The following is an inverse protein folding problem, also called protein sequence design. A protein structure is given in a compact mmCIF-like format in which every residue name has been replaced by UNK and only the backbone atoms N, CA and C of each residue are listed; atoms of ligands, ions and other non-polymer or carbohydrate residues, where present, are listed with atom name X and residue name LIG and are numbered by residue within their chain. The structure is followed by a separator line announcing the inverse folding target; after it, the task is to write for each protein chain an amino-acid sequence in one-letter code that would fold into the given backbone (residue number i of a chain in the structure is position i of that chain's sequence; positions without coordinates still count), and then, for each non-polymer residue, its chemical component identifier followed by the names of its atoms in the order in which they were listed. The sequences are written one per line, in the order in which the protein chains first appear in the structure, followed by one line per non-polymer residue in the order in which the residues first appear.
data_IF_545292800698
#
_entry.id   IF_545292800698
#
_cell.length_a   1.000
_cell.length_b   1.000
_cell.length_c   1.000
_cell.angle_alpha   90.00
_cell.angle_beta   90.00
_cell.angle_gamma   90.00
#
_symmetry.space_group_name_H-M   'P 1'
#
loop_
_entity.id
_entity.type
_entity.pdbx_description
1 polymer ?
#
# COMPACT_ATOMS: atom_id res chain seq x y z
N UNK A 1 -5.31 5.61 28.67
CA UNK A 1 -5.45 4.44 27.66
C UNK A 1 -4.85 3.23 27.47
N UNK A 2 -3.88 2.99 28.59
CA UNK A 2 -3.27 1.85 28.77
C UNK A 2 -4.03 0.70 29.97
N UNK A 3 -5.05 1.33 30.49
CA UNK A 3 -5.78 0.74 31.16
C UNK A 3 -6.75 0.31 30.25
N UNK A 4 -7.11 0.71 29.66
CA UNK A 4 -8.25 0.05 28.27
C UNK A 4 -7.80 -1.19 27.37
N UNK A 5 -6.18 -0.55 27.03
CA UNK A 5 -5.54 -1.88 26.63
C UNK A 5 -5.56 -3.19 27.61
N UNK A 6 -5.32 -2.54 28.88
CA UNK A 6 -4.74 -4.67 29.76
C UNK A 6 -6.82 -5.01 30.24
N UNK A 7 -7.57 -3.83 30.17
CA UNK A 7 -8.72 -5.11 29.98
C UNK A 7 -9.68 -5.10 28.52
N UNK A 8 -9.39 -4.90 27.05
CA UNK A 8 -9.99 -5.18 26.35
C UNK A 8 -9.10 -6.00 25.51
N UNK A 9 -7.86 -6.28 25.60
CA UNK A 9 -6.98 -7.60 24.43
C UNK A 9 -7.32 -6.96 22.97
N UNK A 10 -5.87 -7.60 22.97
CA UNK A 10 -5.68 -7.41 20.97
C UNK A 10 -7.21 -7.68 20.36
N UNK A 11 -8.02 -8.79 20.63
CA UNK A 11 -9.16 -8.59 19.76
C UNK A 11 -10.27 -7.83 19.40
N UNK A 12 -10.42 -7.04 20.85
CA UNK A 12 -10.84 -5.94 20.72
C UNK A 12 -10.54 -4.54 20.13
N UNK A 13 -9.14 -3.90 20.36
CA UNK A 13 -8.20 -3.10 19.28
C UNK A 13 -8.54 -3.11 17.75
N UNK A 14 -8.45 -4.50 17.29
CA UNK A 14 -8.75 -5.35 15.75
C UNK A 14 -10.71 -4.96 15.31
N UNK A 15 -11.08 -5.03 16.39
CA UNK A 15 -12.41 -4.77 16.28
C UNK A 15 -12.78 -2.80 16.33
N UNK A 16 -12.18 -2.51 17.19
CA UNK A 16 -12.24 -1.29 16.65
C UNK A 16 -12.20 -0.52 15.45
N UNK A 17 -10.81 -0.80 14.93
CA UNK A 17 -10.44 -0.52 14.04
C UNK A 17 -11.00 -0.76 12.82
N UNK A 18 -11.52 -1.87 12.91
CA UNK A 18 -12.66 -2.17 11.86
C UNK A 18 -13.70 -1.50 11.88
N UNK A 19 -14.35 -0.86 13.30
CA UNK A 19 -15.38 -0.07 12.93
C UNK A 19 -15.02 1.30 12.47
N UNK A 20 -14.03 1.91 13.00
CA UNK A 20 -13.66 3.33 12.44
C UNK A 20 -13.70 3.72 11.19
N UNK A 21 -13.03 2.90 10.51
CA UNK A 21 -13.05 3.09 8.66
C UNK A 21 -14.35 3.39 8.44
N UNK A 22 -15.73 2.36 8.57
CA UNK A 22 -16.85 2.62 8.15
C UNK A 22 -17.43 3.83 8.94
N UNK A 23 -17.05 4.26 10.17
CA UNK A 23 -17.55 5.83 10.25
C UNK A 23 -17.16 6.98 10.01
N UNK A 24 -15.63 6.99 9.66
CA UNK A 24 -14.55 7.53 9.08
C UNK A 24 -15.50 8.21 7.77
N UNK A 25 -15.46 7.42 7.34
CA UNK A 25 -16.58 7.30 5.29
C UNK A 25 -17.70 7.67 5.76
N UNK A 26 -18.77 7.68 6.61
CA UNK A 26 -20.00 7.80 7.04
C UNK A 26 -19.70 9.31 7.04
N UNK A 27 -19.05 9.73 8.11
CA UNK A 27 -18.59 11.10 8.48
C UNK A 27 -18.45 11.98 7.56
N UNK A 28 -17.07 11.70 6.86
CA UNK A 28 -16.74 12.49 5.10
C UNK A 28 -18.04 12.29 4.72
N UNK A 29 -18.80 11.51 3.78
CA UNK A 29 -19.86 11.75 3.37
C UNK A 29 -21.05 12.31 3.91
N UNK A 30 -21.46 12.46 5.12
CA UNK A 30 -22.30 13.50 5.78
C UNK A 30 -21.90 14.73 6.29
N UNK A 31 -20.67 15.17 6.01
CA UNK A 31 -20.04 16.93 6.08
C UNK A 31 -19.76 17.15 4.71
N UNK A 32 -19.57 16.51 3.96
CA UNK A 32 -18.96 16.55 2.31
C UNK A 32 -17.56 16.91 2.39
N UNK A 33 -17.02 16.21 3.87
CA UNK A 33 -15.49 16.09 3.62
C UNK A 33 -14.58 15.43 3.28
N UNK A 34 -13.57 15.75 2.23
CA UNK A 34 -13.15 14.98 1.37
C UNK A 34 -11.91 14.47 2.52
N UNK A 35 -11.29 13.27 2.34
CA UNK A 35 -10.44 12.31 3.26
C UNK A 35 -9.13 12.18 2.25
N UNK A 36 -7.89 11.71 2.39
CA UNK A 36 -7.24 11.91 1.41
C UNK A 36 -6.33 11.16 1.85
N UNK A 37 -5.50 10.21 1.67
CA UNK A 37 -4.36 9.56 1.93
C UNK A 37 -3.35 10.02 1.14
N UNK A 38 -2.26 10.08 1.37
CA UNK A 38 -0.81 10.23 0.71
C UNK A 38 0.02 9.10 1.33
N UNK A 39 0.71 8.31 0.26
CA UNK A 39 1.88 7.47 0.28
C UNK A 39 2.48 7.99 -1.12
N UNK A 40 4.07 7.91 -1.16
CA UNK A 40 4.99 8.59 -1.42
C UNK A 40 4.94 7.95 -2.92
N UNK A 41 4.75 6.82 -3.44
CA UNK A 41 4.61 5.99 -4.50
C UNK A 41 3.50 6.24 -5.33
N UNK A 42 2.74 7.17 -4.32
CA UNK A 42 1.76 7.59 -5.71
C UNK A 42 1.60 8.49 -6.39
N UNK A 43 3.08 8.89 -6.25
CA UNK A 43 3.56 10.47 -7.00
C UNK A 43 4.81 9.85 -8.01
N UNK A 44 4.95 8.77 -8.02
CA UNK A 44 5.77 7.87 -8.86
C UNK A 44 5.67 7.71 -10.62
N UNK A 45 6.09 8.79 -11.10
CA UNK A 45 5.71 8.55 -12.79
C UNK A 45 5.26 7.54 -13.66
N UNK A 46 6.48 6.85 -13.05
CA UNK A 46 6.17 5.41 -13.94
C UNK A 46 4.69 4.44 -13.65
N UNK A 47 4.27 4.75 -12.17
CA UNK A 47 3.01 3.83 -11.87
C UNK A 47 1.62 4.61 -12.71
N UNK A 48 1.57 5.57 -12.85
CA UNK A 48 0.34 6.81 -13.58
C UNK A 48 0.73 5.77 -14.66
N UNK A 49 2.58 5.91 -15.77
CA UNK A 49 2.76 5.18 -17.10
C UNK A 49 2.15 3.81 -16.81
N UNK A 50 2.33 2.79 -16.09
CA UNK A 50 1.91 1.30 -16.14
C UNK A 50 0.26 0.97 -15.91
N UNK A 51 -0.17 2.50 -15.00
CA UNK A 51 -1.51 2.46 -14.78
C UNK A 51 -2.44 3.13 -16.53
N UNK A 52 -1.63 3.76 -16.65
CA UNK A 52 -2.33 4.11 -18.63
C UNK A 52 -2.14 3.19 -19.71
N UNK A 53 -1.05 2.08 -19.14
CA UNK A 53 -0.76 1.30 -20.33
C UNK A 53 -2.24 0.08 -20.01
N UNK A 54 -2.63 0.11 -18.56
CA UNK A 54 -3.22 -0.91 -17.96
C UNK A 54 -4.90 -0.42 -18.78
N UNK A 55 -5.07 0.33 -18.74
CA UNK A 55 -6.49 1.22 -18.97
C UNK A 55 -6.72 1.11 -20.54
N UNK A 56 -5.28 1.58 -21.52
CA UNK A 56 -6.01 1.99 -22.84
C UNK A 56 -5.53 0.03 -23.65
N UNK A 57 -5.18 -0.98 -22.79
CA UNK A 57 -5.15 -2.33 -23.11
C UNK A 57 -3.90 -2.78 -23.64
N UNK A 58 -2.92 -1.42 -23.87
CA UNK A 58 -1.31 -1.92 -24.33
C UNK A 58 -0.95 -3.31 -23.34
N UNK A 59 -1.14 -3.33 -21.85
CA UNK A 59 -0.41 -4.32 -21.24
C UNK A 59 -1.45 -5.24 -21.09
N UNK A 60 -2.69 -5.21 -21.38
CA UNK A 60 -3.67 -6.14 -21.50
C UNK A 60 -4.33 -6.51 -19.80
N UNK A 61 -4.91 -7.71 -19.57
CA UNK A 61 -5.04 -7.89 -18.11
C UNK A 61 -3.91 -8.35 -17.31
N UNK A 62 -4.13 -7.86 -16.02
CA UNK A 62 -3.56 -8.00 -14.84
C UNK A 62 -3.15 -9.45 -14.65
N UNK A 63 -1.69 -9.86 -14.23
CA UNK A 63 -1.95 -11.54 -14.08
C UNK A 63 -1.13 -11.94 -13.13
N UNK A 64 -0.33 -11.21 -12.30
CA UNK A 64 0.08 -10.26 -11.37
C UNK A 64 0.94 -9.17 -10.99
N UNK A 65 1.24 -8.69 -9.60
CA UNK A 65 1.74 -7.54 -9.25
C UNK A 65 2.54 -8.01 -8.09
N UNK A 66 3.67 -7.51 -8.20
CA UNK A 66 4.71 -8.14 -7.17
C UNK A 66 5.20 -6.48 -6.32
N UNK A 67 4.97 -6.31 -5.51
CA UNK A 67 5.80 -4.98 -4.69
C UNK A 67 6.57 -5.14 -3.63
N UNK A 68 7.59 -4.40 -4.06
CA UNK A 68 9.30 -4.43 -2.82
C UNK A 68 9.06 -2.89 -2.41
N UNK A 69 8.93 -3.06 -0.91
CA UNK A 69 9.11 -1.75 -0.16
C UNK A 69 9.91 -2.24 1.32
N UNK A 70 10.68 -1.07 1.10
CA UNK A 70 11.84 -1.44 2.75
C UNK A 70 13.06 -0.78 2.50
N UNK A 71 13.60 -0.79 3.93
CA UNK A 71 15.41 -0.29 3.82
C UNK A 71 15.49 -1.45 4.92
N UNK A 72 16.91 -0.74 5.71
CA UNK A 72 17.58 -1.00 6.75
C UNK A 72 17.00 -1.36 8.02
N UNK A 73 15.58 -0.05 8.27
CA UNK A 73 14.76 -0.09 9.46
C UNK A 73 14.82 1.13 9.71
N UNK A 74 14.03 1.84 10.54
CA UNK A 74 13.35 3.33 10.84
C UNK A 74 14.29 3.56 11.40
N UNK A 75 15.20 3.11 12.64
CA UNK A 75 15.54 3.04 13.36
C UNK A 75 17.49 3.30 12.79
N UNK A 76 17.77 2.51 12.10
CA UNK A 76 19.11 2.49 11.37
C UNK A 76 19.35 3.38 10.46
N UNK A 77 17.85 4.08 9.92
CA UNK A 77 18.22 5.32 9.08
C UNK A 77 18.14 6.71 9.71
N UNK A 78 17.93 6.61 11.01
CA UNK A 78 18.51 7.67 12.14
C UNK A 78 16.79 8.36 11.48
N UNK A 79 15.79 7.74 11.83
CA UNK A 79 14.37 8.38 12.20
C UNK A 79 14.42 8.96 13.62
N UNK A 80 13.61 9.93 14.11
CA UNK A 80 13.66 10.51 15.30
C UNK A 80 12.98 9.35 15.98
N UNK A 81 12.98 10.10 17.77
CA UNK A 81 13.11 9.03 18.57
C UNK A 81 11.38 9.09 18.46
N UNK A 82 10.89 10.10 18.24
CA UNK A 82 9.43 10.46 18.31
C UNK A 82 8.27 9.80 17.11
N UNK A 83 9.35 9.66 16.17
CA UNK A 83 8.43 8.91 14.80
C UNK A 83 8.77 7.53 15.19
N UNK A 84 9.77 7.51 15.62
CA UNK A 84 10.46 5.60 16.48
C UNK A 84 8.91 5.18 17.45
N UNK A 85 8.50 6.05 18.33
CA UNK A 85 7.65 5.48 18.97
C UNK A 85 6.44 5.43 18.75
N UNK A 86 5.80 6.16 17.74
CA UNK A 86 4.62 6.14 17.18
C UNK A 86 4.53 4.96 16.54
N UNK A 87 5.69 4.94 15.31
CA UNK A 87 5.72 3.94 14.13
C UNK A 87 5.83 2.44 14.83
N UNK A 88 6.46 2.34 15.84
CA UNK A 88 6.79 1.06 16.38
C UNK A 88 5.94 0.45 17.65
N UNK A 89 4.74 1.43 17.92
CA UNK A 89 3.59 0.95 19.02
C UNK A 89 2.69 0.56 18.27
N UNK A 90 2.04 -0.70 18.64
CA UNK A 90 1.14 -1.65 17.73
C UNK A 90 0.07 -0.95 17.81
N UNK A 91 -0.26 -0.03 18.96
CA UNK A 91 -1.50 0.57 19.05
C UNK A 91 -1.57 1.86 18.31
N UNK A 92 -0.47 2.28 18.37
CA UNK A 92 -0.56 3.95 17.76
C UNK A 92 -0.21 3.97 16.22
N UNK A 93 0.69 2.36 15.62
CA UNK A 93 0.20 2.42 14.45
C UNK A 93 -0.48 1.32 14.07
N UNK A 94 -0.81 0.39 14.27
CA UNK A 94 -1.24 -0.91 13.54
C UNK A 94 -0.30 -2.37 13.45
N UNK A 95 0.80 -1.83 13.64
CA UNK A 95 1.40 -3.09 13.42
C UNK A 95 3.18 -2.32 12.81
N UNK A 96 4.19 -3.23 12.33
CA UNK A 96 5.37 -2.73 12.20
C UNK A 96 5.77 -2.44 10.21
N UNK A 97 6.20 -3.17 9.80
CA UNK A 97 6.49 -2.99 8.46
C UNK A 97 5.59 -3.69 7.86
N UNK A 98 4.53 -4.38 8.36
CA UNK A 98 2.75 -4.74 7.59
C UNK A 98 2.65 -3.67 7.37
N UNK A 99 2.63 -2.71 7.79
CA UNK A 99 2.04 -2.04 8.01
C UNK A 99 2.57 -0.40 7.18
N UNK A 100 3.90 -0.37 7.52
CA UNK A 100 4.47 0.90 7.15
C UNK A 100 4.60 0.68 5.62
N UNK A 101 4.98 -0.60 5.07
CA UNK A 101 5.46 -0.81 3.89
C UNK A 101 4.08 -1.64 3.02
N UNK A 102 3.32 -2.10 3.52
CA UNK A 102 2.75 -3.20 3.20
C UNK A 102 1.78 -2.65 2.33
N UNK A 103 1.22 -0.55 3.37
CA UNK A 103 0.66 0.05 2.26
C UNK A 103 0.30 0.59 1.19
N UNK A 104 1.60 0.55 0.69
CA UNK A 104 2.20 0.83 -1.05
C UNK A 104 1.67 0.17 -1.71
N UNK A 105 1.92 -1.69 -1.28
CA UNK A 105 2.14 -2.13 -2.42
C UNK A 105 0.15 -2.54 -2.44
N UNK A 106 -0.38 -2.49 -1.28
CA UNK A 106 -2.05 -2.86 -1.02
C UNK A 106 -2.61 -1.52 -1.93
N UNK A 107 -2.38 -0.32 -1.45
CA UNK A 107 -2.69 1.41 -2.16
C UNK A 107 -2.45 0.68 -4.07
N UNK A 108 -1.40 0.53 -4.30
CA UNK A 108 -0.98 0.21 -5.77
C UNK A 108 -1.72 -0.90 -6.60
N UNK A 109 -1.58 -2.04 -5.59
CA UNK A 109 -3.04 -2.69 -6.41
C UNK A 109 -4.23 -2.77 -6.42
N UNK A 110 -4.52 -2.02 -5.19
CA UNK A 110 -6.30 -1.61 -5.48
C UNK A 110 -6.76 -0.95 -6.51
N UNK A 111 -5.16 0.19 -7.04
CA UNK A 111 -5.93 1.38 -7.80
C UNK A 111 -5.89 0.32 -9.22
N UNK A 112 -4.95 -0.19 -9.22
CA UNK A 112 -4.40 -1.09 -10.70
C UNK A 112 -5.50 -1.52 -10.91
N UNK A 113 -5.86 -2.71 -10.04
CA UNK A 113 -7.03 -3.83 -10.32
C UNK A 113 -8.11 -2.85 -9.79
N UNK A 114 -8.75 -1.48 -9.92
CA UNK A 114 -9.69 -0.46 -9.84
C UNK A 114 -10.93 -1.12 -9.30
N UNK A 115 -10.47 -1.21 -8.07
CA UNK A 115 -11.20 -1.74 -6.21
C UNK A 115 -11.76 -2.99 -6.60
N UNK A 116 -11.35 -4.03 -7.30
CA UNK A 116 -11.46 -5.65 -7.48
C UNK A 116 -11.42 -6.20 -6.21
N UNK A 117 -12.50 -6.71 -5.36
CA UNK A 117 -11.81 -7.18 -4.13
C UNK A 117 -11.33 -8.87 -4.17
N UNK A 118 -10.25 -8.34 -3.35
CA UNK A 118 -9.88 -9.69 -2.95
C UNK A 118 -10.48 -11.20 -2.61
N UNK A 119 -10.04 -12.23 -3.31
CA UNK A 119 -10.66 -13.79 -2.73
C UNK A 119 -10.60 -13.68 -1.29
N UNK A 120 -8.67 -14.00 -1.00
CA UNK A 120 -8.70 -14.31 0.04
C UNK A 120 -6.87 -13.44 0.20
N UNK A 121 -6.52 -13.26 1.62
CA UNK A 121 -5.18 -13.06 2.05
C UNK A 121 -4.75 -13.98 2.89
N UNK A 122 -3.30 -14.24 2.35
CA UNK A 122 -2.27 -14.68 3.14
C UNK A 122 -0.92 -14.17 3.96
N UNK A 123 -0.31 -14.19 5.05
CA UNK A 123 0.88 -13.47 5.42
C UNK A 123 2.06 -14.38 5.98
N UNK A 124 2.95 -13.68 5.98
CA UNK A 124 3.42 -14.00 6.88
C UNK A 124 4.84 -13.00 7.43
N UNK A 125 4.17 -12.96 8.89
CA UNK A 125 5.06 -11.74 9.56
C UNK A 125 6.44 -12.63 10.17
N UNK A 126 7.32 -11.43 9.96
CA UNK A 126 8.73 -11.80 11.30
C UNK A 126 8.98 -10.87 12.04
N UNK A 127 10.03 -11.33 13.18
CA UNK A 127 10.38 -10.48 13.51
C UNK A 127 12.30 -11.06 13.66
N UNK A 128 12.79 -10.27 12.89
CA UNK A 128 14.53 -10.74 13.02
C UNK A 128 15.21 -9.64 14.17
N UNK A 129 14.47 -8.48 13.92
CA UNK A 129 15.47 -7.57 15.25
C UNK A 129 14.61 -7.00 16.78
N UNK A 130 14.23 -8.46 17.38
CA UNK A 130 13.08 -8.04 18.28
C UNK A 130 14.09 -7.04 19.84
N UNK A 131 15.24 -7.44 19.60
CA UNK A 131 16.10 -6.18 20.56
C UNK A 131 15.89 -5.08 19.80
N UNK A 132 15.30 -4.34 18.75
CA UNK A 132 15.44 -3.01 18.33
C UNK A 132 13.86 -2.75 18.34
N UNK A 133 12.89 -3.71 17.33
CA UNK A 133 11.59 -3.67 17.22
C UNK A 133 10.77 -4.30 18.11
N UNK A 134 11.11 -4.57 19.38
CA UNK A 134 10.25 -5.81 20.58
C UNK A 134 8.91 -5.85 20.28
N UNK A 135 7.97 -5.17 19.79
CA UNK A 135 6.54 -5.21 19.53
C UNK A 135 6.36 -5.45 18.44
N UNK A 136 6.72 -5.47 17.48
CA UNK A 136 6.27 -5.31 15.81
C UNK A 136 6.48 -6.10 15.22
N UNK A 137 6.30 -6.68 13.91
CA UNK A 137 6.86 -7.07 12.77
C UNK A 137 7.84 -6.31 12.40
N UNK A 138 9.05 -7.01 11.68
CA UNK A 138 10.29 -6.17 10.90
C UNK A 138 10.44 -6.61 9.21
N UNK A 139 9.91 -7.50 8.96
CA UNK A 139 9.42 -8.30 8.27
C UNK A 139 8.29 -8.94 7.34
N UNK A 140 7.70 -8.36 6.32
CA UNK A 140 6.17 -9.06 5.76
C UNK A 140 6.17 -9.66 4.38
N UNK A 141 5.84 -10.83 4.77
CA UNK A 141 5.35 -10.96 2.96
C UNK A 141 3.97 -11.38 2.89
N UNK A 142 2.82 -10.15 2.06
CA UNK A 142 1.76 -10.77 2.05
C UNK A 142 1.37 -11.14 0.48
N UNK A 143 0.43 -12.42 0.16
CA UNK A 143 0.09 -12.54 -0.84
C UNK A 143 -1.46 -12.52 -1.02
N UNK A 144 -2.09 -11.95 -1.82
CA UNK A 144 -3.56 -11.20 -1.97
C UNK A 144 -4.17 -12.12 -3.82
N UNK A 145 -4.96 -12.65 -3.12
CA UNK A 145 -5.67 -13.49 -4.59
C UNK A 145 -6.81 -12.59 -4.77
N UNK A 146 -6.83 -12.27 -6.09
CA UNK A 146 -7.91 -11.84 -6.71
C UNK A 146 -8.76 -12.83 -7.71
N UNK A 147 -10.03 -12.68 -8.59
CA UNK A 147 -10.11 -13.89 -9.47
C UNK A 147 -9.23 -13.58 -10.74
N UNK A 148 -8.65 -13.12 -10.84
CA UNK A 148 -7.69 -12.92 -12.43
C UNK A 148 -6.86 -12.60 -11.85
N UNK A 149 -5.74 -12.03 -10.76
CA UNK A 149 -4.54 -12.04 -10.36
C UNK A 149 -4.45 -12.26 -9.20
N UNK A 150 -2.96 -12.60 -9.10
CA UNK A 150 -2.02 -12.72 -7.47
C UNK A 150 -1.41 -11.29 -7.72
N UNK A 151 -1.06 -10.53 -6.04
CA UNK A 151 -0.67 -9.70 -6.07
C UNK A 151 0.36 -10.35 -4.80
N UNK A 152 1.67 -9.54 -4.59
CA UNK A 152 2.65 -10.35 -3.74
C UNK A 152 2.98 -9.04 -3.08
N UNK A 153 3.19 -8.63 -1.73
CA UNK A 153 3.59 -7.64 -1.52
C UNK A 153 4.64 -8.06 -0.53
N UNK A 154 6.08 -7.34 -0.73
CA UNK A 154 7.11 -7.26 0.80
C UNK A 154 6.97 -6.19 0.89
N UNK A 155 7.17 -6.02 2.49
CA UNK A 155 7.39 -4.43 2.78
C UNK A 155 8.25 -5.16 4.12
N UNK A 156 9.66 -4.67 4.58
CA UNK A 156 10.84 -4.80 5.38
C UNK A 156 11.47 -3.74 5.84
N UNK A 157 11.61 -3.90 6.91
CA UNK A 157 13.11 -3.11 7.59
C UNK A 157 14.37 -3.85 8.00
N UNK A 158 14.79 -4.81 7.22
CA UNK A 158 15.54 -5.96 7.20
C UNK A 158 16.60 -5.93 5.96
N UNK A 159 16.31 -5.06 4.98
CA UNK A 159 16.70 -5.11 4.01
C UNK A 159 18.45 -4.02 3.90
N UNK A 160 19.42 -4.78 3.41
CA UNK A 160 20.43 -4.28 3.14
C UNK A 160 20.36 -2.63 2.64
N UNK A 161 19.75 -2.51 1.90
CA UNK A 161 19.45 -1.73 0.79
C UNK A 161 18.31 -1.38 0.70
N UNK A 162 18.06 -0.05 0.69
CA UNK A 162 16.76 0.80 0.27
C UNK A 162 15.87 0.75 -1.10
N UNK A 163 14.60 0.14 -1.00
CA UNK A 163 14.11 0.16 -2.45
C UNK A 163 12.39 -0.02 -2.85
N UNK A 164 11.87 0.57 -3.19
CA UNK A 164 10.43 0.67 -3.53
C UNK A 164 10.12 0.60 -5.18
N UNK A 165 9.62 -0.83 -5.27
CA UNK A 165 9.67 -1.07 -6.93
C UNK A 165 8.48 -1.97 -7.10
N UNK A 166 7.72 -1.73 -8.11
CA UNK A 166 6.84 -2.45 -8.52
C UNK A 166 6.94 -3.22 -10.37
N UNK A 167 6.64 -4.54 -9.84
CA UNK A 167 6.29 -5.39 -11.51
C UNK A 167 4.94 -5.78 -11.65
N UNK A 168 4.64 -4.95 -12.64
CA UNK A 168 3.30 -5.68 -13.09
C UNK A 168 3.43 -6.84 -14.26
N UNK A 169 2.80 -8.02 -14.44
CA UNK A 169 2.80 -9.29 -15.47
C UNK A 169 1.28 -9.21 -16.06
N UNK A 170 1.22 -9.19 -17.54
CA UNK A 170 0.17 -9.14 -17.96
C UNK A 170 0.02 -10.42 -19.19
N UNK A 171 -1.37 -10.46 -19.80
CA UNK A 171 -1.75 -11.00 -20.60
C UNK A 171 -0.70 -10.69 -21.97
N UNK A 172 -0.32 -9.39 -22.25
CA UNK A 172 0.32 -8.92 -23.66
C UNK A 172 1.74 -8.56 -23.50
N UNK A 173 2.51 -8.77 -21.80
CA UNK A 173 3.67 -8.07 -21.48
C UNK A 173 3.57 -7.60 -20.42
N UNK A 174 4.86 -7.28 -19.66
CA UNK A 174 5.30 -6.43 -17.90
C UNK A 174 5.63 -5.41 -18.07
N UNK A 175 5.39 -4.40 -16.96
CA UNK A 175 5.98 -3.32 -17.14
C UNK A 175 6.73 -3.06 -15.37
N UNK A 176 7.66 -2.55 -15.33
CA UNK A 176 8.45 -2.44 -14.24
C UNK A 176 8.91 -1.04 -13.49
N UNK A 177 8.37 -0.39 -13.05
CA UNK A 177 8.88 0.47 -12.04
C UNK A 177 9.92 0.17 -11.28
N UNK A 178 10.83 0.92 -11.21
CA UNK A 178 12.38 0.58 -10.96
C UNK A 178 12.90 1.96 -9.60
N UNK A 179 12.33 2.94 -9.91
CA UNK A 179 12.63 4.28 -9.29
C UNK A 179 11.63 5.32 -9.47
N UNK A 180 11.87 6.35 -8.71
CA UNK A 180 10.49 7.11 -8.99
C UNK A 180 9.95 7.62 -9.99
N UNK A 181 11.16 7.63 -11.01
CA UNK A 181 11.19 8.46 -11.97
C UNK A 181 11.43 7.56 -13.10
N UNK A 182 11.83 6.44 -12.80
CA UNK A 182 12.50 5.47 -13.95
C UNK A 182 11.39 3.82 -14.26
N UNK A 183 11.54 3.36 -15.11
CA UNK A 183 10.52 1.87 -15.66
C UNK A 183 11.35 1.48 -16.88
N UNK A 184 11.36 0.08 -16.89
CA UNK A 184 11.02 -0.56 -18.09
C UNK A 184 10.00 -1.84 -18.60
N UNK A 185 9.64 -1.91 -19.70
CA UNK A 185 8.95 -2.62 -20.49
C UNK A 185 9.45 -3.64 -20.83
N UNK A 186 8.31 -4.62 -21.32
CA UNK A 186 8.87 -5.88 -22.26
C UNK A 186 7.20 -5.86 -22.99
N UNK A 187 6.98 -6.05 -23.85
CA UNK A 187 6.23 -5.86 -24.85
C UNK A 187 6.09 -6.21 -26.35
N UNK A 188 5.71 -7.24 -26.64
CA UNK A 188 5.42 -7.77 -28.21
C UNK A 188 6.90 -8.63 -28.35
N UNK A 189 7.41 -9.02 -27.34
CA UNK A 189 8.76 -10.27 -27.07
C UNK A 189 9.51 -9.16 -26.94
N UNK A 190 9.56 -7.82 -26.75
CA UNK A 190 10.75 -6.59 -27.18
C UNK A 190 10.61 -6.47 -25.69
N UNK A 191 12.21 -6.15 -25.55
CA UNK A 191 12.42 -5.22 -23.98
C UNK A 191 12.53 -3.82 -24.62
N UNK A 192 12.42 -3.23 -23.62
CA UNK A 192 12.63 -1.40 -23.94
C UNK A 192 13.84 -1.18 -23.31
N UNK A 193 14.69 -1.34 -22.68
CA UNK A 193 15.53 -1.34 -21.35
C UNK A 193 14.86 -0.21 -20.97
N UNK A 194 15.77 0.26 -19.82
CA UNK A 194 15.49 1.25 -18.75
C UNK A 194 15.28 2.58 -19.14
N UNK A 195 14.15 3.31 -18.91
CA UNK A 195 13.80 5.06 -19.41
C UNK A 195 13.34 5.68 -18.32
N UNK A 196 13.50 6.42 -18.72
CA UNK A 196 12.62 8.06 -18.03
C UNK A 196 11.18 8.54 -18.23
N UNK A 197 9.90 7.26 -16.96
CA UNK A 197 8.74 7.95 -17.73
C UNK A 197 8.15 9.23 -17.70
N UNK A 198 7.45 9.82 -18.44
CA UNK A 198 7.12 11.18 -18.66
C UNK A 198 6.73 11.59 -17.50
N UNK A 199 6.97 13.28 -17.17
CA UNK A 199 6.80 13.33 -16.01
C UNK A 199 5.26 14.15 -15.98
N UNK A 200 4.99 13.95 -14.44
CA UNK A 200 3.07 14.12 -14.25
C UNK A 200 3.09 15.68 -13.74
N UNK A 201 2.16 16.14 -14.94
CA UNK A 201 1.66 16.87 -15.46
C UNK A 201 1.28 17.88 -13.98
N UNK A 202 1.29 18.71 -13.19
CA UNK A 202 0.57 19.53 -11.91
C UNK A 202 -0.60 19.50 -12.13
N UNK A 203 -2.07 19.05 -11.35
CA UNK A 203 -0.82 19.14 -9.69
C UNK A 203 -0.75 17.53 -9.82
N UNK A 204 -1.05 16.34 -10.44
CA UNK A 204 -0.84 15.17 -10.46
C UNK A 204 0.79 14.89 -9.58
N UNK A 205 1.90 16.27 -9.54
CA UNK A 205 3.05 15.40 -9.38
C UNK A 205 3.51 16.09 -7.95
N UNK A 206 2.59 16.07 -7.22
CA UNK A 206 2.86 16.94 -5.67
C UNK A 206 1.36 16.78 -4.79
N UNK A 207 1.73 15.88 -3.89
CA UNK A 207 0.59 15.85 -2.52
C UNK A 207 -0.36 16.96 -2.72
N UNK A 208 0.39 18.18 -2.52
CA UNK A 208 -0.30 19.35 -1.76
C UNK A 208 -0.93 20.20 -3.11
N UNK A 209 -0.15 19.87 -4.15
CA UNK A 209 -1.07 20.94 -5.22
C UNK A 209 -2.46 19.93 -5.58
N UNK A 210 -2.38 18.33 -5.08
CA UNK A 210 -3.62 17.52 -5.59
C UNK A 210 -4.60 18.16 -4.67
N UNK A 211 -4.12 18.12 -3.49
CA UNK A 211 -5.19 18.18 -2.27
C UNK A 211 -5.63 19.54 -2.39
N UNK A 212 -4.95 20.56 -2.90
CA UNK A 212 -5.47 21.87 -3.12
C UNK A 212 -6.47 21.90 -4.45
N UNK A 213 -6.07 20.87 -5.45
CA UNK A 213 -7.24 21.13 -6.55
C UNK A 213 -8.14 20.29 -5.93
N UNK A 214 -8.09 19.39 -5.75
CA UNK A 214 -9.27 18.52 -5.40
C UNK A 214 -10.51 19.00 -4.34
N UNK A 215 -9.70 19.76 -3.09
CA UNK A 215 -10.72 20.60 -2.11
C UNK A 215 -11.21 22.03 -2.80
N UNK A 216 -10.50 22.60 -3.86
CA UNK A 216 -11.02 23.99 -5.21
C UNK A 216 -12.24 23.02 -6.41
N UNK A 217 -12.23 21.71 -6.00
CA UNK A 217 -13.25 21.17 -7.09
C UNK A 217 -12.74 20.95 -8.72
N UNK A 218 -11.52 21.57 -8.54
CA UNK A 218 -10.85 21.26 -10.01
C UNK A 218 -10.67 19.90 -10.53
N UNK A 219 -10.12 19.01 -9.48
CA UNK A 219 -10.19 17.29 -9.64
C UNK A 219 -11.75 16.94 -8.42
N UNK A 220 -12.05 15.73 -9.51
CA UNK A 220 -13.05 14.74 -8.52
C UNK A 220 -12.39 14.01 -8.42
N UNK A 221 -12.36 13.28 -7.76
CA UNK A 221 -11.81 12.02 -6.74
C UNK A 221 -12.75 10.73 -7.07
N UNK A 222 -12.25 9.98 -8.31
CA UNK A 222 -13.04 8.85 -8.57
C UNK A 222 -12.86 7.89 -7.72
N UNK A 223 -13.94 6.94 -7.27
CA UNK A 223 -13.51 5.58 -6.54
C UNK A 223 -12.34 5.04 -7.07
N UNK A 224 -11.70 4.79 -5.62
CA UNK A 224 -10.75 4.00 -6.00
C UNK A 224 -9.50 4.78 -6.81
N UNK A 225 -8.91 5.70 -6.93
CA UNK A 225 -7.87 6.61 -6.96
C UNK A 225 -6.95 6.33 -5.62
N UNK A 226 -5.86 6.53 -5.86
CA UNK A 226 -4.74 6.19 -5.21
C UNK A 226 -4.87 6.90 -3.86
N UNK A 227 -5.38 8.55 -3.89
CA UNK A 227 -5.52 9.17 -2.77
C UNK A 227 -7.30 8.71 -2.33
N UNK A 228 -8.10 8.35 -2.73
CA UNK A 228 -9.21 8.36 -1.85
C UNK A 228 -9.89 7.27 -1.03
N UNK A 229 -10.69 7.72 0.01
CA UNK A 229 -11.03 6.89 0.79
C UNK A 229 -11.52 5.55 0.47
N UNK A 230 -11.90 5.34 -0.54
CA UNK A 230 -12.12 4.03 -1.00
C UNK A 230 -11.39 2.96 -1.24
N UNK A 231 -10.06 3.31 -2.11
CA UNK A 231 -9.22 2.71 -2.57
C UNK A 231 -8.03 2.20 -0.56
N UNK A 232 -8.15 3.48 -0.23
CA UNK A 232 -7.52 3.23 1.26
C UNK A 232 -8.13 2.25 2.77
N UNK A 233 -9.45 2.95 2.45
CA UNK A 233 -10.27 1.93 3.19
C UNK A 233 -9.90 0.18 2.75
N UNK A 234 -9.93 -0.20 1.20
CA UNK A 234 -9.52 -1.43 0.77
C UNK A 234 -8.09 -2.02 1.26
N UNK A 235 -6.93 -0.94 1.38
CA UNK A 235 -5.68 -0.94 1.89
C UNK A 235 -6.04 -1.96 3.17
N UNK A 236 -7.17 -0.98 4.19
CA UNK A 236 -6.80 -1.18 5.44
C UNK A 236 -7.36 -2.88 5.97
N UNK A 237 -8.30 -3.31 5.16
CA UNK A 237 -9.10 -4.42 5.23
C UNK A 237 -7.93 -5.53 4.71
N UNK A 238 -6.79 -5.30 3.40
CA UNK A 238 -6.00 -5.95 3.25
C UNK A 238 -4.94 -6.46 4.21
N UNK A 239 -4.94 -5.56 4.99
CA UNK A 239 -3.52 -5.28 6.15
C UNK A 239 -3.98 -5.87 6.99
N UNK A 240 -5.16 -5.65 7.68
CA UNK A 240 -6.18 -6.56 9.07
C UNK A 240 -6.20 -7.46 8.38
N UNK A 241 -6.11 -8.28 7.20
CA UNK A 241 -6.44 -9.70 6.52
C UNK A 241 -5.05 -9.90 6.72
N UNK A 242 -4.53 -9.33 6.48
CA UNK A 242 -2.90 -9.84 6.54
C UNK A 242 -2.14 -10.09 8.00
N UNK A 243 -2.48 -9.49 8.75
CA UNK A 243 -2.36 -9.63 10.76
C UNK A 243 -2.71 -10.73 10.73
N UNK A 244 -3.89 -10.53 10.48
CA UNK A 244 -5.11 -12.16 11.29
C UNK A 244 -4.39 -13.20 10.06
N UNK A 245 -4.20 -13.24 9.65
CA UNK A 245 -3.42 -14.59 8.89
C UNK A 245 -2.34 -15.00 9.20
N UNK A 246 -1.14 -14.11 9.11
CA UNK A 246 -0.37 -14.28 9.94
C UNK A 246 -0.29 -15.13 11.72
N UNK A 247 -1.38 -14.52 12.54
CA UNK A 247 -1.44 -14.97 13.48
C UNK A 247 -2.11 -16.01 13.50
N UNK A 248 -2.87 -16.86 12.65
CA UNK A 248 -3.68 -17.59 12.67
C UNK A 248 -3.22 -18.74 11.78
N UNK A 249 -2.14 -18.37 11.17
CA UNK A 249 -1.43 -19.66 10.08
C UNK A 249 -2.13 -20.05 8.69
N UNK A 250 -3.56 -19.58 8.35
CA UNK A 250 -4.38 -19.36 7.65
C UNK A 250 -4.79 -18.54 6.31
N UNK A 251 -5.24 -18.47 5.21
CA UNK A 251 -5.41 -18.04 4.29
C UNK A 251 -6.85 -17.28 5.49
N UNK A 252 -7.44 -15.54 5.10
CA UNK A 252 -8.21 -15.25 5.38
C UNK A 252 -8.99 -14.80 4.21
N UNK A 253 -10.44 -15.20 4.16
CA UNK A 253 -11.24 -14.58 2.98
C UNK A 253 -12.32 -13.52 3.21
N UNK A 254 -12.44 -12.69 2.03
CA UNK A 254 -12.72 -11.16 2.07
C UNK A 254 -14.20 -11.57 1.70
#
# INVERSE_FOLDING_TARGET
PQLELERYGQGHLDALSRQLGPAYEKLAKQYGIHVLTNYETSWYAPNHQIYSMVQDGTLGDIRRINVYDGHEGPKEINCSDRFLEWLTDPVLNGGGAVIDFGCYGANLATWLLKGEKPISVFAVLQQHKPEIYPKVDDDATIVVKYPHATVQIMGSWCWPTGRKDMYVYTSKGSAFQLKPTTMQTYLNGKESGVYEAPALPAPYNDSFYYLKAVVRGEIQLRPYDLASLENNMMVVKILNAAQESARTGEAVKF
#
